data_IF_833374453826
#
_entry.id   IF_833374453826
#
_cell.length_a   1.000
_cell.length_b   1.000
_cell.length_c   1.000
_cell.angle_alpha   90.00
_cell.angle_beta   90.00
_cell.angle_gamma   90.00
#
_symmetry.space_group_name_H-M   'P 1'
#
loop_
_entity.id
_entity.type
_entity.pdbx_description
1 polymer ?
#
# COMPACT_ATOMS: atom_id res chain seq x y z
N UNK A 1 -3.62 -14.23 -4.12
CA UNK A 1 -2.63 -13.68 -5.05
C UNK A 1 -0.89 -13.74 -4.39
N UNK A 2 -0.40 -15.04 -4.57
CA UNK A 2 0.78 -15.38 -4.21
C UNK A 2 1.76 -14.04 -4.94
N UNK A 3 1.94 -14.04 -6.36
CA UNK A 3 2.46 -13.06 -7.30
C UNK A 3 2.99 -11.14 -6.22
N UNK A 4 2.06 -10.99 -5.82
CA UNK A 4 2.25 -9.84 -4.66
C UNK A 4 3.21 -10.18 -3.60
N UNK A 5 3.40 -11.25 -3.54
CA UNK A 5 4.91 -11.18 -2.18
C UNK A 5 6.10 -10.90 -2.59
N UNK A 6 6.05 -10.84 -4.22
CA UNK A 6 7.83 -10.14 -4.54
C UNK A 6 7.75 -8.43 -4.00
N UNK A 7 6.72 -8.14 -4.13
CA UNK A 7 6.79 -6.27 -3.41
C UNK A 7 7.19 -6.24 -2.25
N UNK A 8 7.31 -7.73 -1.30
CA UNK A 8 7.93 -7.81 0.08
C UNK A 8 8.52 -9.18 0.68
N UNK A 9 9.09 -9.13 -0.58
CA UNK A 9 10.72 -10.15 -0.54
C UNK A 9 11.69 -10.00 0.59
N UNK A 10 11.54 -8.48 0.60
CA UNK A 10 12.59 -8.12 1.87
C UNK A 10 12.11 -8.27 3.03
N UNK A 11 11.38 -9.15 3.36
CA UNK A 11 10.55 -9.04 4.81
C UNK A 11 10.91 -10.32 4.94
N UNK A 12 11.65 -11.41 6.39
CA UNK A 12 11.44 -13.03 6.61
C UNK A 12 9.92 -13.48 6.77
N UNK A 13 9.54 -12.64 7.32
CA UNK A 13 7.80 -13.61 7.58
C UNK A 13 6.66 -12.86 6.76
N UNK A 14 5.96 -13.03 6.26
CA UNK A 14 4.82 -12.40 5.30
C UNK A 14 3.62 -13.06 6.43
N UNK A 15 3.62 -14.02 7.34
CA UNK A 15 2.48 -14.19 7.78
C UNK A 15 1.48 -13.36 8.61
N UNK A 16 0.13 -13.47 9.13
CA UNK A 16 -0.19 -12.14 9.28
C UNK A 16 0.21 -11.60 10.85
N UNK A 17 0.71 -12.77 11.62
CA UNK A 17 1.34 -12.25 12.88
C UNK A 17 2.60 -11.51 13.04
N UNK A 18 3.88 -11.15 11.39
CA UNK A 18 4.77 -10.75 11.83
C UNK A 18 4.62 -9.49 12.19
N UNK A 19 5.95 -8.89 12.73
CA UNK A 19 5.43 -7.44 13.63
C UNK A 19 5.76 -6.50 11.72
N UNK A 20 6.50 -6.87 10.57
CA UNK A 20 6.32 -6.16 9.48
C UNK A 20 5.33 -5.94 8.51
N UNK A 21 3.91 -7.24 8.90
CA UNK A 21 3.31 -7.39 8.07
C UNK A 21 1.98 -6.39 8.81
N UNK A 22 1.88 -6.55 10.36
CA UNK A 22 0.87 -5.72 11.06
C UNK A 22 1.70 -4.03 10.88
N UNK A 23 2.34 -3.63 10.75
CA UNK A 23 3.09 -2.35 11.09
C UNK A 23 2.50 -1.36 9.68
N UNK A 24 2.85 -2.67 8.59
CA UNK A 24 2.20 -2.20 7.53
C UNK A 24 0.74 -1.66 7.48
N UNK A 25 0.13 -3.25 7.44
CA UNK A 25 -1.53 -3.25 7.64
C UNK A 25 -1.92 -2.08 8.36
N UNK A 26 -1.07 -0.94 9.32
CA UNK A 26 -1.81 0.22 10.38
C UNK A 26 -1.38 1.21 9.13
N UNK A 27 -0.27 1.03 8.51
CA UNK A 27 0.39 2.20 7.30
C UNK A 27 -1.35 2.41 6.18
N UNK A 28 -0.98 0.93 5.77
CA UNK A 28 -2.38 0.96 4.83
C UNK A 28 -3.64 1.58 5.44
N UNK A 29 -3.85 0.69 6.67
CA UNK A 29 -5.15 1.75 7.31
C UNK A 29 -5.37 3.42 7.20
N UNK A 30 -4.04 3.60 7.77
CA UNK A 30 -3.93 5.05 8.01
C UNK A 30 -4.44 6.15 6.84
N UNK A 31 -3.54 5.39 5.63
CA UNK A 31 -4.01 5.88 4.42
C UNK A 31 -5.30 6.24 3.47
N UNK A 32 -5.83 4.99 4.42
CA UNK A 32 -7.43 4.48 3.97
C UNK A 32 -8.33 5.26 4.47
N UNK A 33 -8.00 5.77 5.95
CA UNK A 33 -8.39 6.61 6.81
C UNK A 33 -8.49 8.68 6.12
N UNK A 34 -7.18 8.45 5.98
CA UNK A 34 -6.49 9.94 5.50
C UNK A 34 -7.48 10.24 3.79
N UNK A 35 -7.73 9.11 3.33
CA UNK A 35 -8.49 8.89 1.87
C UNK A 35 -10.09 9.02 1.96
N UNK A 36 -10.43 8.78 3.38
CA UNK A 36 -12.01 9.06 3.42
C UNK A 36 -12.34 10.71 3.76
N UNK A 37 -11.43 10.94 4.22
CA UNK A 37 -11.04 12.89 4.61
C UNK A 37 -11.23 13.89 3.64
N UNK A 38 -10.18 12.72 2.55
CA UNK A 38 -10.18 13.95 0.73
C UNK A 38 -11.34 13.17 -0.08
N UNK A 39 -12.39 12.61 0.39
CA UNK A 39 -13.22 11.62 -0.41
C UNK A 39 -13.25 12.43 -1.53
N UNK A 40 -13.40 13.55 -1.82
CA UNK A 40 -14.12 14.79 -2.83
C UNK A 40 -13.08 15.15 -4.00
N UNK A 41 -11.87 14.76 -3.45
CA UNK A 41 -11.22 14.96 -4.44
C UNK A 41 -9.78 13.90 -4.17
N UNK A 42 -10.26 12.70 -4.42
CA UNK A 42 -9.19 11.44 -4.53
C UNK A 42 -7.97 11.52 -4.84
N UNK A 43 -7.95 11.77 -5.94
CA UNK A 43 -6.94 11.85 -6.99
C UNK A 43 -5.65 13.28 -6.63
N UNK A 44 -5.97 14.43 -6.31
CA UNK A 44 -5.30 15.09 -5.90
C UNK A 44 -4.82 14.50 -4.13
N UNK A 45 -5.76 14.20 -3.81
CA UNK A 45 -5.64 13.70 -1.95
C UNK A 45 -4.37 13.06 -2.07
N UNK A 46 -4.61 11.89 -2.94
CA UNK A 46 -3.55 10.43 -2.98
C UNK A 46 -2.20 10.73 -3.71
N UNK A 47 -1.92 12.15 -4.49
CA UNK A 47 -1.04 11.93 -5.34
C UNK A 47 0.25 11.40 -4.97
N UNK A 48 0.68 12.01 -3.77
CA UNK A 48 1.70 11.53 -3.57
C UNK A 48 2.29 10.46 -3.23
N UNK A 49 1.01 9.30 -2.75
CA UNK A 49 0.72 7.79 -3.12
C UNK A 49 0.83 7.30 -4.14
N UNK A 50 0.34 7.85 -4.89
CA UNK A 50 0.33 7.15 -6.39
C UNK A 50 1.82 7.58 -7.45
N UNK A 51 2.74 8.66 -6.91
CA UNK A 51 3.58 8.67 -7.06
C UNK A 51 4.85 7.69 -6.50
N UNK A 52 4.41 7.40 -5.58
CA UNK A 52 5.18 6.36 -4.89
C UNK A 52 5.07 5.08 -5.06
N UNK A 53 4.26 4.54 -5.38
CA UNK A 53 3.60 3.10 -6.09
C UNK A 53 4.07 3.38 -7.27
N UNK A 54 3.67 3.85 -7.97
CA UNK A 54 3.81 4.15 -9.55
C UNK A 54 5.85 4.75 -9.77
N UNK A 55 6.61 5.54 -9.40
CA UNK A 55 7.96 5.31 -9.79
C UNK A 55 8.88 5.06 -9.36
N UNK A 56 8.62 4.74 -7.55
CA UNK A 56 9.66 4.09 -6.89
C UNK A 56 9.66 2.85 -6.37
N UNK A 57 8.15 2.18 -6.16
CA UNK A 57 7.99 0.86 -5.94
C UNK A 57 7.92 -0.21 -7.25
N UNK A 58 6.99 0.98 -7.80
CA UNK A 58 7.20 0.49 -9.53
C UNK A 58 6.11 -0.85 -9.72
N UNK A 59 4.55 -0.68 -8.51
CA UNK A 59 3.92 -1.73 -8.68
C UNK A 59 2.60 -1.88 -9.31
N UNK A 60 2.91 -3.02 -10.14
CA UNK A 60 2.01 -3.15 -10.87
C UNK A 60 0.34 -2.92 -10.79
N UNK A 61 -0.46 -1.97 -11.17
CA UNK A 61 -2.00 -1.36 -11.02
C UNK A 61 -2.91 -2.13 -11.17
N UNK A 62 -2.53 -3.77 -11.69
CA UNK A 62 -3.20 -4.42 -11.32
C UNK A 62 -3.67 -4.93 -10.06
N UNK A 63 -2.84 -4.82 -9.14
CA UNK A 63 -2.62 -5.13 -7.67
C UNK A 63 -3.78 -3.96 -6.72
N UNK A 64 -4.01 -3.46 -7.27
CA UNK A 64 -5.26 -2.70 -6.87
C UNK A 64 -6.34 -2.84 -6.81
N UNK A 65 -6.84 -4.22 -7.51
CA UNK A 65 -7.98 -4.12 -7.49
C UNK A 65 -9.08 -4.99 -6.43
#
# INVERSE_FOLDING_TARGET
YPQTKTYFSHWSDLSPDSPQVKKHGATIMGAVGDAVGKIDDLAGGLISLSELHAFKLRVDPTNFR
#
